data_IF_646545477062
#
_entry.id   IF_646545477062
#
_cell.length_a   1.000
_cell.length_b   1.000
_cell.length_c   1.000
_cell.angle_alpha   90.00
_cell.angle_beta   90.00
_cell.angle_gamma   90.00
#
_symmetry.space_group_name_H-M   'P 1'
#
loop_
_entity.id
_entity.type
_entity.pdbx_description
1 polymer ?
#
# COMPACT_ATOMS: atom_id res chain seq x y z
N UNK A 1 5.20 0.85 -19.71
CA UNK A 1 4.37 1.46 -18.61
C UNK A 1 4.29 0.35 -17.85
N UNK A 2 4.96 0.11 -16.48
CA UNK A 2 4.27 -0.80 -15.59
C UNK A 2 2.97 -0.40 -15.17
N UNK A 3 2.02 -0.60 -14.89
CA UNK A 3 1.00 -0.09 -13.80
C UNK A 3 1.81 -0.07 -12.23
N UNK A 4 2.50 0.18 -11.39
CA UNK A 4 2.76 -0.48 -10.37
C UNK A 4 2.13 0.35 -8.99
N UNK A 5 1.04 0.22 -9.09
CA UNK A 5 -0.51 0.73 -8.20
C UNK A 5 -0.51 -0.68 -7.03
N UNK A 6 -0.15 -0.80 -6.02
CA UNK A 6 -0.55 -1.19 -5.03
C UNK A 6 -2.24 -2.14 -5.16
N UNK A 7 -2.72 -0.89 -5.75
CA UNK A 7 -4.30 -1.63 -5.97
C UNK A 7 -4.50 -2.73 -6.53
N UNK A 8 -3.95 -3.19 -7.79
CA UNK A 8 -4.01 -4.74 -8.12
C UNK A 8 -3.43 -5.84 -7.40
N UNK A 9 -2.42 -5.72 -6.68
CA UNK A 9 -2.06 -6.54 -5.66
C UNK A 9 -2.81 -6.46 -4.64
N UNK A 10 -3.48 -5.78 -3.89
CA UNK A 10 -4.35 -5.55 -2.75
C UNK A 10 -5.72 -5.89 -3.27
N UNK A 11 -6.05 -5.64 -4.16
CA UNK A 11 -7.47 -6.41 -4.58
C UNK A 11 -7.05 -7.40 -5.45
N UNK A 12 -6.11 -8.10 -5.94
CA UNK A 12 -6.08 -9.60 -5.80
C UNK A 12 -6.35 -10.28 -4.38
N UNK A 13 -5.37 -10.10 -3.89
CA UNK A 13 -5.50 -10.66 -2.42
C UNK A 13 -6.80 -10.81 -1.51
N UNK A 14 -7.44 -9.68 -1.47
CA UNK A 14 -8.80 -9.44 -0.93
C UNK A 14 -9.35 -10.79 -1.46
N UNK A 15 -9.92 -10.14 -3.07
CA UNK A 15 -10.25 -11.23 -3.74
C UNK A 15 -10.27 -12.82 -4.02
N UNK A 16 -9.35 -12.91 -3.65
CA UNK A 16 -8.55 -14.54 -3.59
C UNK A 16 -8.53 -14.85 -2.21
N UNK A 17 -8.52 -14.34 -0.76
CA UNK A 17 -8.05 -14.95 -0.01
C UNK A 17 -8.58 -14.38 1.36
N UNK A 18 -10.12 -13.88 1.21
CA UNK A 18 -10.90 -13.33 2.18
C UNK A 18 -11.73 -14.38 2.45
N UNK A 19 -11.56 -14.24 3.91
CA UNK A 19 -12.82 -15.28 4.63
C UNK A 19 -13.38 -14.45 5.40
N UNK A 20 -14.62 -14.61 5.64
CA UNK A 20 -15.59 -13.82 7.14
C UNK A 20 -14.98 -14.75 8.39
N UNK A 21 -14.62 -15.80 8.48
CA UNK A 21 -14.10 -16.19 10.00
C UNK A 21 -12.63 -15.98 10.18
N UNK A 22 -11.85 -15.43 9.29
CA UNK A 22 -10.64 -15.14 9.83
C UNK A 22 -10.14 -13.76 9.87
N UNK A 23 -9.09 -13.18 10.89
CA UNK A 23 -8.17 -12.03 10.50
C UNK A 23 -7.76 -12.14 9.69
N UNK A 24 -7.43 -11.70 8.64
CA UNK A 24 -6.06 -11.69 7.18
C UNK A 24 -5.58 -9.80 7.88
N UNK A 25 -3.86 -10.11 7.10
CA UNK A 25 -3.81 -9.23 6.81
C UNK A 25 -2.68 -9.25 5.93
N UNK A 26 -2.96 -7.86 4.71
CA UNK A 26 -1.89 -8.26 3.77
C UNK A 26 -0.86 -7.21 4.15
N UNK A 27 0.19 -7.80 3.38
CA UNK A 27 2.00 -6.95 3.55
C UNK A 27 1.94 -6.42 2.35
N UNK A 28 2.14 -5.27 1.94
CA UNK A 28 2.28 -4.73 1.17
C UNK A 28 3.98 -4.02 0.79
N UNK A 29 4.93 -4.69 -0.03
CA UNK A 29 6.04 -4.44 -0.43
C UNK A 29 6.66 -3.65 -1.22
N UNK A 30 7.44 -2.79 -0.96
CA UNK A 30 7.56 -1.69 -2.15
C UNK A 30 8.48 -0.76 -1.92
N UNK A 31 8.92 0.09 -3.24
CA UNK A 31 9.98 1.11 -3.03
C UNK A 31 10.00 1.83 -3.77
N UNK A 32 8.61 2.31 -4.54
CA UNK A 32 8.44 3.01 -5.64
C UNK A 32 7.02 3.39 -5.89
N UNK A 33 6.75 4.46 -6.50
CA UNK A 33 5.27 5.08 -6.96
C UNK A 33 5.67 5.70 -7.96
N UNK A 34 5.42 5.84 -8.99
CA UNK A 34 6.19 5.95 -10.23
C UNK A 34 5.35 7.56 -10.87
N UNK A 35 5.34 8.64 -10.82
CA UNK A 35 4.46 10.05 -11.45
C UNK A 35 3.53 9.66 -12.88
N UNK A 36 2.39 9.88 -12.38
CA UNK A 36 1.49 9.10 -13.47
C UNK A 36 -0.11 8.11 -12.38
N UNK A 37 0.66 7.97 -11.33
CA UNK A 37 -0.85 7.25 -10.11
C UNK A 37 -1.42 8.50 -9.46
N UNK A 38 -2.67 8.46 -9.49
CA UNK A 38 -3.11 8.68 -8.41
C UNK A 38 -3.46 8.40 -6.98
N UNK A 39 -2.65 9.04 -5.75
CA UNK A 39 -2.82 8.20 -4.35
C UNK A 39 -4.24 8.75 -4.33
N UNK A 40 -5.20 9.31 -4.27
CA UNK A 40 -6.27 9.72 -4.33
C UNK A 40 -7.39 8.89 -4.95
N UNK A 41 -6.98 8.33 -6.26
CA UNK A 41 -7.45 7.39 -6.74
C UNK A 41 -6.90 6.27 -5.96
N UNK A 42 -6.14 5.81 -6.06
CA UNK A 42 -5.94 4.38 -5.21
C UNK A 42 -6.22 4.36 -3.99
N UNK A 43 -6.71 5.46 -2.69
CA UNK A 43 -7.12 4.89 -1.83
C UNK A 43 -8.67 4.99 -2.28
N UNK A 44 -9.14 5.35 -2.78
CA UNK A 44 -10.58 5.64 -3.56
C UNK A 44 -10.69 4.26 -3.35
N UNK A 45 -10.18 3.48 -4.64
CA UNK A 45 -10.71 1.68 -5.21
C UNK A 45 -9.98 0.70 -3.91
N UNK A 46 -9.32 1.26 -2.80
CA UNK A 46 -8.88 0.55 -1.89
C UNK A 46 -10.59 0.56 -0.64
N UNK A 47 -10.88 1.82 -0.42
CA UNK A 47 -12.06 2.05 0.35
C UNK A 47 -12.91 1.55 -0.05
N UNK A 48 -13.20 1.14 -1.37
CA UNK A 48 -14.48 0.59 -1.91
C UNK A 48 -14.35 -0.84 -2.20
N UNK A 49 -13.19 -1.67 -1.93
CA UNK A 49 -12.88 -2.93 -1.99
C UNK A 49 -12.60 -3.48 -0.96
N UNK A 50 -11.76 -2.95 0.19
CA UNK A 50 -11.70 -3.69 1.93
C UNK A 50 -13.01 -2.75 2.44
N UNK A 51 -13.92 -2.92 2.52
CA UNK A 51 -15.32 -1.79 3.04
C UNK A 51 -15.12 -1.82 4.35
N UNK A 52 -15.76 -0.72 5.02
CA UNK A 52 -15.72 -1.01 6.68
C UNK A 52 -17.37 -0.73 7.04
N UNK A 53 -16.96 -1.91 8.03
CA UNK A 53 -18.44 -2.07 9.13
C UNK A 53 -19.05 -0.72 9.38
N UNK A 54 -19.65 -0.90 10.65
CA UNK A 54 -20.81 -0.09 11.83
C UNK A 54 -19.74 0.03 12.27
N UNK A 55 -18.55 -0.86 12.83
CA UNK A 55 -18.08 -1.26 13.84
C UNK A 55 -16.57 0.20 13.66
N UNK A 56 -16.00 0.18 12.40
CA UNK A 56 -14.77 0.93 11.79
C UNK A 56 -14.22 -0.65 11.19
N UNK A 57 -14.60 -1.59 11.18
CA UNK A 57 -13.76 -2.86 11.33
C UNK A 57 -13.61 -2.82 9.21
N UNK A 58 -12.53 -2.96 9.10
CA UNK A 58 -12.64 -3.32 7.49
C UNK A 58 -12.11 -5.38 7.27
N UNK A 59 -12.89 -5.32 5.85
CA UNK A 59 -12.09 -7.12 5.79
C UNK A 59 -10.95 -7.56 5.73
N UNK A 60 -9.99 -6.61 6.09
CA UNK A 60 -8.75 -7.10 5.75
C UNK A 60 -7.91 -5.74 6.71
N UNK A 61 -6.78 -6.07 7.44
CA UNK A 61 -5.55 -5.29 7.75
C UNK A 61 -4.74 -5.12 6.43
N UNK A 62 -3.84 -3.33 6.76
CA UNK A 62 -3.05 -3.60 5.34
C UNK A 62 -2.15 -2.70 5.95
N UNK A 63 -0.79 -3.67 5.75
CA UNK A 63 0.19 -3.14 6.46
C UNK A 63 1.30 -3.13 5.47
N UNK A 64 2.49 -1.82 5.30
CA UNK A 64 3.52 -1.57 4.23
C UNK A 64 4.69 -1.54 4.73
N UNK A 65 5.35 -2.52 3.64
CA UNK A 65 7.32 -2.15 4.12
C UNK A 65 7.97 -1.65 2.94
N UNK A 66 8.26 -0.65 3.23
CA UNK A 66 9.20 0.25 1.88
C UNK A 66 10.84 0.02 2.23
N UNK A 67 10.74 -0.30 1.14
CA UNK A 67 12.13 -0.35 0.91
C UNK A 67 13.51 0.93 0.55
N UNK A 68 13.80 0.99 0.67
CA UNK A 68 15.14 2.50 0.66
C UNK A 68 15.78 2.32 -0.54
N UNK A 69 15.51 0.92 -1.27
CA UNK A 69 16.37 0.75 -2.42
C UNK A 69 16.67 1.73 -3.53
N UNK A 70 15.55 3.29 -3.60
CA UNK A 70 15.59 3.88 -4.95
C UNK A 70 16.83 5.06 -4.42
N UNK A 71 17.22 5.03 -3.21
CA UNK A 71 18.52 6.20 -2.67
C UNK A 71 19.72 5.73 -3.17
N UNK A 72 19.97 4.68 -3.56
CA UNK A 72 21.37 4.00 -4.39
C UNK A 72 21.22 4.34 -5.40
N UNK A 73 19.77 4.91 -6.19
CA UNK A 73 20.15 5.38 -7.51
C UNK A 73 20.16 6.89 -7.86
N UNK A 74 19.37 7.51 -9.43
CA UNK A 74 19.87 8.63 -9.61
C UNK A 74 18.82 9.37 -8.90
N UNK A 75 19.15 10.88 -8.44
CA UNK A 75 18.23 11.59 -7.80
C UNK A 75 17.47 11.60 -8.11
N UNK A 76 17.14 11.98 -9.32
CA UNK A 76 15.67 12.10 -10.28
C UNK A 76 14.89 11.05 -9.80
N UNK A 77 15.11 10.05 -9.52
CA UNK A 77 14.08 8.68 -8.97
C UNK A 77 13.71 9.10 -7.44
N UNK A 78 13.83 10.03 -6.85
CA UNK A 78 14.01 9.56 -4.99
C UNK A 78 12.45 10.16 -5.27
N UNK A 79 11.71 11.06 -6.36
CA UNK A 79 10.08 11.58 -5.85
C UNK A 79 9.29 10.68 -6.01
N UNK A 80 9.52 9.63 -6.62
CA UNK A 80 8.61 8.53 -6.32
C UNK A 80 8.55 7.75 -5.24
N UNK A 81 9.91 7.18 -4.29
CA UNK A 81 9.86 7.15 -2.96
C UNK A 81 9.23 7.70 -1.82
N UNK A 82 9.21 9.12 -1.79
CA UNK A 82 8.58 10.03 -1.04
C UNK A 82 6.63 9.92 -1.33
N UNK A 83 6.70 10.16 -2.84
CA UNK A 83 4.84 9.34 -3.33
C UNK A 83 4.97 7.91 -2.50
N UNK A 84 5.45 7.31 -2.62
CA UNK A 84 5.47 5.83 -2.15
C UNK A 84 5.13 5.64 -0.67
N UNK A 85 5.86 6.36 0.12
CA UNK A 85 5.83 6.31 1.28
C UNK A 85 4.84 7.43 1.83
N UNK A 86 4.17 8.30 0.84
CA UNK A 86 2.53 8.73 1.25
C UNK A 86 1.60 7.96 0.83
N UNK A 87 2.05 7.48 -0.02
CA UNK A 87 0.63 6.55 -0.39
C UNK A 87 0.57 5.47 0.81
N UNK A 88 1.67 4.61 1.18
CA UNK A 88 1.49 3.37 1.77
C UNK A 88 1.25 4.33 3.91
N UNK A 89 1.67 5.17 3.97
CA UNK A 89 1.26 5.99 5.47
C UNK A 89 -0.16 6.19 4.97
N UNK A 90 -1.08 6.81 4.28
CA UNK A 90 -2.15 6.86 3.90
C UNK A 90 -2.69 5.06 4.70
N UNK A 91 -2.56 4.34 3.53
CA UNK A 91 -3.14 2.95 3.13
C UNK A 91 -3.09 2.28 4.38
N UNK A 92 -1.83 2.52 5.43
CA UNK A 92 -1.78 1.99 6.13
C UNK A 92 -2.93 2.13 7.52
N UNK A 93 -2.78 3.68 7.22
CA UNK A 93 -3.61 4.31 8.73
C UNK A 93 -5.00 3.89 8.42
N UNK A 94 -5.75 4.42 7.32
CA UNK A 94 -6.96 3.73 6.96
C UNK A 94 -7.79 2.26 7.33
N UNK A 95 -6.40 1.65 6.81
CA UNK A 95 -6.64 0.10 6.89
C UNK A 95 -6.30 -0.60 8.34
N UNK A 96 -6.03 0.02 9.50
CA UNK A 96 -5.89 -0.43 10.80
C UNK A 96 -4.53 -1.00 10.73
N UNK A 97 -3.58 -0.93 10.16
CA UNK A 97 -2.42 -1.04 9.95
C UNK A 97 -0.90 -0.53 9.82
N UNK A 98 -0.11 -0.75 9.63
CA UNK A 98 1.21 0.12 10.05
C UNK A 98 2.34 -0.08 8.57
N UNK A 99 2.82 1.36 8.95
CA UNK A 99 3.91 1.53 7.80
C UNK A 99 4.93 1.20 8.72
N UNK A 100 6.42 0.72 7.78
CA UNK A 100 7.60 0.84 8.56
C UNK A 100 8.07 0.62 6.64
N UNK A 101 9.04 2.03 6.83
CA UNK A 101 10.35 2.38 6.37
C UNK A 101 11.51 1.62 7.20
N UNK A 102 12.41 1.05 6.05
CA UNK A 102 13.13 0.35 6.36
C UNK A 102 14.60 1.55 6.32
N UNK A 103 15.39 1.04 7.48
CA UNK A 103 16.18 2.78 7.43
C UNK A 103 17.68 2.20 6.58
N UNK A 104 17.87 0.78 6.18
CA UNK A 104 18.81 0.53 5.43
C UNK A 104 17.96 -0.87 4.14
N UNK A 105 18.88 -0.67 3.37
CA UNK A 105 18.77 -1.97 2.13
C UNK A 105 20.41 -2.71 2.05
N UNK A 106 21.55 -2.56 2.99
CA UNK A 106 22.79 -3.18 3.15
C UNK A 106 22.50 -4.51 4.05
#
# INVERSE_FOLDING_TARGET
YSNSSPVEGVTRAINTFYAPDKKISIYVLGDDFQPGGSIQEVMRTIDRINVEDANGDRLVRIHGIGFPTIFAGPSRFQQSVYRYSTLMREMTQRNGGTFVGLNDYQ
#
